data_IF_933938533813
#
_entry.id   IF_933938533813
#
_cell.length_a   1.000
_cell.length_b   1.000
_cell.length_c   1.000
_cell.angle_alpha   90.00
_cell.angle_beta   90.00
_cell.angle_gamma   90.00
#
_symmetry.space_group_name_H-M   'P 1'
#
loop_
_entity.id
_entity.type
_entity.pdbx_description
1 polymer ?
#
# COMPACT_ATOMS: atom_id res chain seq x y z
N UNK A 1 -4.67 5.13 -1.82
CA UNK A 1 -4.83 4.04 -1.37
C UNK A 1 -4.35 3.78 0.13
N UNK A 2 -4.21 4.59 0.46
CA UNK A 2 -4.07 4.52 2.03
C UNK A 2 -4.58 3.37 2.98
N UNK A 3 -3.60 2.75 3.48
CA UNK A 3 -4.04 1.26 3.77
C UNK A 3 -4.19 -0.15 2.96
N UNK A 4 -3.67 0.11 1.87
CA UNK A 4 -3.20 -0.49 1.06
C UNK A 4 -1.69 -0.34 0.55
N UNK A 5 -1.32 0.04 -1.02
CA UNK A 5 0.06 0.46 -1.32
C UNK A 5 0.28 1.83 -1.37
N UNK A 6 -0.58 2.54 -1.28
CA UNK A 6 -0.95 4.27 -1.35
C UNK A 6 0.22 5.04 -0.56
N UNK A 7 0.47 4.73 0.60
CA UNK A 7 1.67 5.40 1.28
C UNK A 7 3.10 5.09 1.42
N UNK A 8 3.23 3.83 0.54
CA UNK A 8 4.15 3.64 0.27
C UNK A 8 4.60 3.63 -0.81
N UNK A 9 4.21 4.30 -2.25
CA UNK A 9 4.11 4.60 -3.40
C UNK A 9 4.19 6.10 -2.98
N UNK A 10 4.25 6.59 -1.81
CA UNK A 10 4.73 8.15 -1.57
C UNK A 10 5.98 8.23 -1.48
N UNK A 11 6.89 7.31 -1.12
CA UNK A 11 8.47 7.19 -0.95
C UNK A 11 9.03 7.24 -2.05
N UNK A 12 8.22 7.07 -3.29
CA UNK A 12 9.52 7.21 -4.52
C UNK A 12 9.23 9.20 -4.81
N UNK A 13 10.62 9.59 -5.21
CA UNK A 13 11.42 10.58 -5.54
C UNK A 13 10.35 10.68 -6.73
N UNK A 14 9.32 11.43 -7.02
CA UNK A 14 9.11 12.07 -8.44
C UNK A 14 9.97 12.12 -9.19
N UNK A 15 10.64 13.09 -8.42
CA UNK A 15 11.71 14.22 -9.88
C UNK A 15 12.57 13.42 -10.31
N UNK A 16 13.05 12.12 -9.59
CA UNK A 16 13.93 11.01 -9.96
C UNK A 16 13.13 9.99 -11.11
N UNK A 17 12.22 9.52 -10.61
CA UNK A 17 11.23 8.77 -11.39
C UNK A 17 11.09 9.64 -12.72
N UNK A 18 10.75 10.58 -13.05
CA UNK A 18 10.55 11.70 -14.02
C UNK A 18 12.13 11.73 -14.84
N UNK A 19 13.06 12.11 -14.03
CA UNK A 19 14.53 11.77 -14.98
C UNK A 19 14.69 10.88 -15.59
N UNK A 20 14.27 9.31 -14.84
CA UNK A 20 14.09 8.38 -15.30
C UNK A 20 13.84 8.26 -17.12
N UNK A 21 12.69 8.59 -16.99
CA UNK A 21 11.53 8.16 -17.81
C UNK A 21 10.99 8.86 -18.76
N UNK A 22 11.16 10.08 -18.19
CA UNK A 22 10.88 10.99 -19.57
C UNK A 22 11.77 11.72 -19.64
N UNK A 23 13.08 11.37 -19.98
CA UNK A 23 14.49 12.24 -20.21
C UNK A 23 14.55 13.64 -19.99
N UNK A 24 14.80 14.61 -20.64
CA UNK A 24 14.95 16.24 -20.44
C UNK A 24 13.22 16.99 -20.54
N UNK A 25 12.59 15.70 -20.87
CA UNK A 25 11.02 16.97 -20.63
C UNK A 25 10.81 16.93 -19.03
N UNK A 26 10.44 18.14 -18.93
CA UNK A 26 10.00 18.49 -17.11
C UNK A 26 8.34 18.39 -17.19
N UNK A 27 7.97 18.14 -16.72
CA UNK A 27 6.49 17.21 -16.08
C UNK A 27 6.85 18.46 -15.12
N UNK A 28 5.68 19.61 -15.06
CA UNK A 28 5.21 20.70 -14.10
C UNK A 28 4.41 19.61 -12.74
N UNK A 29 5.30 18.89 -11.40
CA UNK A 29 4.29 18.82 -10.84
C UNK A 29 3.66 20.07 -10.02
N UNK A 30 2.54 20.00 -9.53
CA UNK A 30 2.19 20.96 -8.53
C UNK A 30 2.41 20.71 -7.17
N UNK A 31 2.70 20.96 -6.64
CA UNK A 31 3.50 21.26 -4.78
C UNK A 31 2.20 20.37 -3.84
N UNK A 32 2.69 19.10 -3.78
CA UNK A 32 1.67 19.05 -2.77
C UNK A 32 1.61 19.49 -1.30
N UNK A 33 0.87 20.12 -0.85
CA UNK A 33 0.35 20.43 0.35
C UNK A 33 0.90 19.36 1.54
N UNK A 34 1.28 19.39 2.15
CA UNK A 34 1.55 18.82 3.23
C UNK A 34 0.76 18.26 3.70
N UNK A 35 -0.22 17.48 3.71
CA UNK A 35 -1.15 16.61 4.27
C UNK A 35 -0.81 16.18 5.76
N UNK A 36 -1.68 16.70 7.20
CA UNK A 36 -1.78 16.62 8.45
C UNK A 36 -1.99 14.70 8.45
N UNK A 37 -0.70 14.13 8.17
CA UNK A 37 -0.84 12.48 7.82
C UNK A 37 -0.99 12.04 9.33
N UNK A 38 -1.65 11.16 9.54
CA UNK A 38 -1.88 10.61 11.55
C UNK A 38 -3.51 10.38 11.51
N UNK A 39 -3.60 9.56 12.19
CA UNK A 39 -5.31 8.91 12.93
C UNK A 39 -5.48 8.94 14.33
N UNK A 40 -6.52 8.95 15.24
CA UNK A 40 -6.29 8.49 16.31
C UNK A 40 -7.55 7.31 16.44
N UNK A 41 -7.18 6.30 17.44
CA UNK A 41 -8.18 5.07 17.09
C UNK A 41 -8.21 4.86 18.78
N UNK A 42 -9.28 4.82 19.71
CA UNK A 42 -9.56 4.30 20.69
C UNK A 42 -10.61 3.24 21.13
N UNK A 43 -10.38 2.25 21.53
CA UNK A 43 -11.00 1.00 21.65
C UNK A 43 -11.28 1.10 23.47
N UNK A 44 -12.37 0.91 23.97
CA UNK A 44 -13.20 0.91 25.20
C UNK A 44 -13.63 -0.34 25.67
N UNK A 45 -13.26 -1.13 26.21
CA UNK A 45 -13.96 -2.94 26.74
C UNK A 45 -15.01 -2.29 28.24
N UNK A 46 -15.93 -3.39 27.42
CA UNK A 46 -17.37 -2.96 28.29
C UNK A 46 -17.58 -2.75 29.85
N UNK A 47 -16.16 -3.66 30.36
CA UNK A 47 -16.23 -3.35 31.86
C UNK A 47 -16.26 -1.69 32.57
N UNK A 48 -15.78 -0.83 31.47
CA UNK A 48 -15.67 0.19 32.33
C UNK A 48 -16.14 1.20 31.05
N UNK A 49 -17.36 0.59 30.55
CA UNK A 49 -18.83 1.43 29.96
C UNK A 49 -19.58 1.54 31.01
N UNK A 50 -20.46 2.41 30.83
CA UNK A 50 -21.57 2.74 31.73
C UNK A 50 -23.00 2.32 31.00
N UNK A 51 -22.78 1.77 29.51
CA UNK A 51 -23.81 1.26 28.83
C UNK A 51 -22.88 -0.51 28.87
N UNK A 52 -21.80 -0.78 29.58
CA UNK A 52 -21.80 -2.31 28.81
C UNK A 52 -21.18 -2.76 27.86
N UNK A 53 -21.76 -1.72 26.78
CA UNK A 53 -21.18 -2.30 25.69
C UNK A 53 -19.63 -1.23 24.92
N UNK A 54 -19.06 -2.13 23.96
CA UNK A 54 -17.55 -1.72 23.83
C UNK A 54 -17.74 -0.14 22.67
N UNK A 55 -17.04 0.47 23.21
CA UNK A 55 -16.55 1.80 22.04
C UNK A 55 -15.96 1.46 21.48
N UNK A 56 -15.70 2.51 19.80
CA UNK A 56 -14.98 2.37 19.16
C UNK A 56 -14.49 4.29 18.76
N UNK A 57 -13.61 4.97 18.75
CA UNK A 57 -13.28 5.91 18.43
C UNK A 57 -12.98 6.06 16.87
N UNK A 58 -13.17 6.12 16.39
CA UNK A 58 -12.53 6.30 14.79
C UNK A 58 -12.57 7.64 14.13
N UNK A 59 -11.09 8.24 14.00
CA UNK A 59 -10.85 9.61 13.81
C UNK A 59 -9.15 9.51 12.62
N UNK A 60 -10.08 9.53 11.07
CA UNK A 60 -9.06 9.66 10.37
C UNK A 60 -8.80 11.22 10.58
N UNK A 61 -7.29 11.36 9.86
CA UNK A 61 -6.95 12.46 10.12
C UNK A 61 -6.59 12.18 7.94
N UNK A 62 -6.83 13.28 7.77
CA UNK A 62 -7.01 12.98 6.35
C UNK A 62 -7.65 14.28 5.13
N UNK A 63 -7.37 14.22 3.90
CA UNK A 63 -7.94 15.06 2.99
C UNK A 63 -9.44 15.45 2.96
N UNK A 64 -9.76 16.49 3.02
CA UNK A 64 -11.17 16.46 2.99
C UNK A 64 -11.88 16.04 1.82
N UNK A 65 -11.22 16.02 0.76
CA UNK A 65 -11.77 15.67 -0.47
C UNK A 65 -11.55 13.81 -0.91
N UNK A 66 -10.90 13.48 0.40
CA UNK A 66 -10.27 12.15 0.06
C UNK A 66 -11.07 10.98 0.36
N UNK A 67 -12.07 10.97 1.71
CA UNK A 67 -12.70 10.00 2.11
C UNK A 67 -14.48 10.85 2.04
N UNK A 68 -15.69 9.65 2.18
CA UNK A 68 -16.88 10.28 1.80
C UNK A 68 -17.65 9.21 3.16
N UNK A 69 -18.43 9.26 3.84
CA UNK A 69 -19.49 9.01 5.08
C UNK A 69 -20.00 7.99 3.99
N UNK A 70 -20.49 6.52 4.12
CA UNK A 70 -21.39 5.74 3.24
C UNK A 70 -22.17 4.94 4.48
N UNK A 71 -23.22 4.48 4.34
CA UNK A 71 -24.01 3.39 4.53
C UNK A 71 -24.02 1.96 3.52
N UNK A 72 -23.48 1.01 3.36
CA UNK A 72 -23.35 0.23 2.19
C UNK A 72 -24.00 -1.18 2.42
N UNK A 73 -25.19 -1.83 1.97
CA UNK A 73 -26.04 -3.22 2.98
C UNK A 73 -25.95 -3.73 1.32
N UNK A 74 -25.78 -5.34 1.36
CA UNK A 74 -26.66 -6.09 0.20
C UNK A 74 -27.37 -7.21 0.93
N UNK A 75 -28.06 -7.82 0.28
CA UNK A 75 -28.47 -9.66 0.74
C UNK A 75 -27.87 -10.30 0.75
N UNK A 76 -26.39 -10.36 0.50
CA UNK A 76 -25.43 -11.03 0.67
C UNK A 76 -24.53 -11.17 2.02
N UNK A 77 -25.15 -10.57 3.09
CA UNK A 77 -24.88 -9.95 4.62
C UNK A 77 -24.07 -8.56 4.40
N UNK A 78 -23.69 -7.75 3.52
CA UNK A 78 -22.97 -7.01 4.05
C UNK A 78 -23.53 -6.16 4.22
N UNK A 79 -23.68 -5.34 5.27
CA UNK A 79 -24.29 -4.28 6.26
C UNK A 79 -23.00 -2.90 7.04
N UNK A 80 -22.46 -2.26 6.09
CA UNK A 80 -21.43 -1.75 6.94
C UNK A 80 -21.77 0.39 6.71
N UNK A 81 -21.02 0.61 7.85
CA UNK A 81 -21.28 1.77 8.13
C UNK A 81 -19.98 2.57 8.17
N UNK A 82 -19.26 3.88 7.47
CA UNK A 82 -18.38 4.26 7.55
C UNK A 82 -17.77 5.55 6.47
N UNK A 83 -15.56 5.62 6.91
CA UNK A 83 -15.60 6.22 5.57
C UNK A 83 -15.10 5.42 4.41
N UNK A 84 -15.20 5.38 3.01
CA UNK A 84 -14.88 4.53 2.20
C UNK A 84 -14.47 5.85 1.47
N UNK A 85 -13.33 5.35 1.15
CA UNK A 85 -12.32 6.15 0.00
C UNK A 85 -12.28 6.30 -1.41
N UNK A 86 -12.32 7.41 -2.30
CA UNK A 86 -12.56 7.16 -3.67
C UNK A 86 -11.87 6.42 -4.46
N UNK A 87 -13.22 6.23 -5.30
CA UNK A 87 -12.52 4.65 -6.10
C UNK A 87 -12.70 3.16 -5.66
N UNK A 88 -12.57 3.24 -4.26
CA UNK A 88 -12.94 1.85 -3.27
C UNK A 88 -14.57 1.70 -3.16
N UNK A 89 -14.61 0.22 -3.28
CA UNK A 89 -16.16 -0.42 -3.48
C UNK A 89 -16.47 -1.17 -1.72
N UNK A 90 -15.66 -0.95 -0.84
CA UNK A 90 -15.69 -1.17 0.82
C UNK A 90 -15.46 0.25 1.21
N UNK A 91 -16.03 -0.01 2.59
CA UNK A 91 -15.79 0.52 4.07
C UNK A 91 -14.54 0.73 4.35
N UNK A 92 -13.55 1.74 4.36
CA UNK A 92 -11.82 1.84 4.58
C UNK A 92 -12.14 1.71 6.42
N UNK A 93 -12.96 2.23 7.13
CA UNK A 93 -12.92 2.33 8.23
C UNK A 93 -14.04 3.21 9.10
N UNK A 94 -14.58 2.41 9.82
CA UNK A 94 -16.02 2.11 9.99
C UNK A 94 -16.62 0.25 11.03
N UNK A 95 -17.68 0.44 10.87
CA UNK A 95 -18.06 -0.70 11.62
C UNK A 95 -19.39 -1.62 10.95
N UNK A 96 -19.86 -2.84 10.99
CA UNK A 96 -20.90 -3.59 10.87
C UNK A 96 -22.00 -3.55 11.90
N UNK A 97 -22.97 -4.39 12.52
CA UNK A 97 -23.67 -4.98 13.55
C UNK A 97 -22.64 -5.11 14.33
N UNK A 98 -21.78 -6.28 14.08
CA UNK A 98 -20.73 -7.02 15.04
C UNK A 98 -19.65 -6.37 15.55
N UNK A 99 -18.92 -5.77 14.28
CA UNK A 99 -17.45 -5.47 14.62
C UNK A 99 -17.12 -4.09 13.90
N UNK A 100 -16.05 -3.08 14.78
CA UNK A 100 -15.65 -1.77 14.16
C UNK A 100 -14.39 -1.91 13.89
N UNK A 101 -13.34 -1.46 12.99
CA UNK A 101 -12.34 -0.86 12.65
C UNK A 101 -12.08 -0.21 12.54
N UNK A 102 -10.87 0.61 12.91
CA UNK A 102 -10.11 1.97 12.86
C UNK A 102 -8.56 1.96 12.40
N UNK A 103 -8.25 2.59 11.45
CA UNK A 103 -6.70 2.14 10.39
C UNK A 103 -5.82 3.65 11.19
N UNK A 104 -4.58 3.45 11.74
CA UNK A 104 -3.80 4.25 11.97
C UNK A 104 -2.74 4.31 11.21
N UNK A 105 -1.79 5.06 10.52
CA UNK A 105 -0.42 5.27 9.83
C UNK A 105 0.58 4.34 10.82
N UNK A 106 1.10 3.60 10.20
CA UNK A 106 2.44 2.81 10.74
C UNK A 106 4.06 3.12 10.22
N UNK A 107 5.18 2.84 11.14
CA UNK A 107 6.37 3.00 10.56
C UNK A 107 6.82 2.21 10.22
N UNK A 108 6.19 0.64 10.47
CA UNK A 108 6.94 -0.70 9.74
C UNK A 108 7.63 -0.68 8.54
N UNK A 109 8.97 -1.07 8.68
CA UNK A 109 9.54 -1.55 7.58
C UNK A 109 9.41 -2.74 6.30
N UNK A 110 8.49 -1.69 5.22
CA UNK A 110 7.60 -2.66 4.07
C UNK A 110 7.48 -1.90 2.77
N UNK A 111 9.20 -1.51 2.77
CA UNK A 111 9.58 -0.61 1.33
C UNK A 111 11.16 -1.08 1.23
N UNK A 112 11.87 -1.99 0.36
CA UNK A 112 12.97 -1.74 -0.05
C UNK A 112 13.29 -1.16 -1.12
N UNK A 113 14.77 -0.67 -0.87
CA UNK A 113 15.31 -0.66 -2.54
C UNK A 113 16.40 -1.22 -3.14
N UNK A 114 16.47 -1.92 -4.64
CA UNK A 114 17.46 -3.02 -4.91
C UNK A 114 18.16 -2.56 -6.20
N UNK A 115 19.53 -1.80 -5.92
CA UNK A 115 19.96 -1.22 -6.95
C UNK A 115 20.51 -2.66 -8.10
N UNK A 116 20.25 -2.79 -8.73
CA UNK A 116 20.36 -3.49 -9.92
C UNK A 116 21.67 -3.24 -11.05
N UNK A 117 22.57 -4.08 -11.50
CA UNK A 117 23.74 -3.85 -12.50
C UNK A 117 22.46 -4.11 -13.81
N UNK A 118 22.68 -3.54 -14.69
CA UNK A 118 21.63 -3.13 -16.55
C UNK A 118 22.66 -3.45 -17.22
N UNK A 119 22.07 -4.42 -18.08
CA UNK A 119 22.61 -4.31 -19.89
C UNK A 119 21.36 -4.21 -20.77
N UNK A 120 21.70 -2.83 -21.55
CA UNK A 120 20.89 -2.80 -22.70
C UNK A 120 21.19 -3.84 -23.94
N UNK A 121 20.76 -4.80 -23.88
CA UNK A 121 21.21 -5.66 -25.53
C UNK A 121 20.17 -5.21 -26.25
N UNK A 122 20.69 -5.80 -27.93
CA UNK A 122 19.20 -5.41 -28.98
C UNK A 122 17.86 -5.82 -28.48
N UNK A 123 17.57 -6.77 -27.81
CA UNK A 123 16.67 -7.45 -27.09
C UNK A 123 16.08 -6.99 -25.53
N UNK A 124 16.74 -6.02 -25.77
CA UNK A 124 15.95 -5.13 -24.39
C UNK A 124 16.89 -5.15 -23.09
N UNK A 125 16.32 -4.48 -21.82
CA UNK A 125 17.24 -4.21 -20.75
C UNK A 125 17.29 -5.77 -19.84
N UNK A 126 18.30 -6.25 -19.25
CA UNK A 126 18.87 -7.48 -18.34
C UNK A 126 19.41 -7.00 -17.11
N UNK A 127 19.29 -7.65 -16.39
CA UNK A 127 19.96 -7.56 -15.27
C UNK A 127 20.31 -8.33 -14.35
N UNK A 128 21.75 -8.33 -13.58
CA UNK A 128 22.53 -9.23 -13.17
C UNK A 128 21.44 -10.02 -12.04
N UNK A 129 21.25 -11.54 -11.62
CA UNK A 129 21.18 -11.79 -10.59
C UNK A 129 22.01 -13.27 -10.22
N UNK A 130 23.01 -13.40 -9.67
CA UNK A 130 23.43 -14.16 -9.17
C UNK A 130 24.63 -14.11 -10.48
N UNK A 131 24.45 -15.64 -11.45
CA UNK A 131 25.20 -15.20 -12.05
C UNK A 131 25.05 -15.38 -13.74
N UNK A 132 23.55 -15.02 -13.79
CA UNK A 132 22.97 -15.48 -14.49
C UNK A 132 22.44 -13.52 -14.94
N UNK A 133 21.83 -13.40 -16.16
CA UNK A 133 21.23 -12.34 -16.54
C UNK A 133 19.85 -12.70 -17.05
N UNK A 134 18.79 -11.80 -15.99
CA UNK A 134 17.51 -12.66 -16.48
C UNK A 134 16.81 -10.85 -17.07
N UNK A 135 16.07 -11.09 -18.44
CA UNK A 135 15.41 -10.15 -18.81
C UNK A 135 13.80 -9.29 -17.43
N UNK A 136 14.31 -7.92 -17.95
CA UNK A 136 13.64 -6.92 -17.38
C UNK A 136 11.84 -6.89 -18.20
N UNK A 137 10.82 -7.14 -17.27
CA UNK A 137 9.53 -6.74 -17.88
C UNK A 137 9.28 -5.56 -18.38
N UNK A 138 8.82 -5.70 -19.69
CA UNK A 138 8.10 -4.38 -19.97
C UNK A 138 6.64 -4.28 -19.94
N UNK A 139 6.53 -2.92 -19.75
CA UNK A 139 4.89 -2.11 -19.80
C UNK A 139 4.60 -1.51 -20.46
N UNK A 140 3.70 -1.07 -21.51
CA UNK A 140 3.38 0.33 -22.25
C UNK A 140 2.25 0.86 -20.91
N UNK A 141 2.62 1.90 -20.47
CA UNK A 141 0.97 2.49 -19.63
C UNK A 141 0.59 4.13 -20.61
N UNK A 142 -0.41 3.45 -20.76
CA UNK A 142 -1.16 4.43 -21.81
C UNK A 142 -1.73 5.33 -21.03
N UNK A 143 -1.91 6.89 -20.49
CA UNK A 143 -2.40 7.22 -20.05
C UNK A 143 -3.46 8.25 -20.96
N UNK A 144 -4.44 8.76 -20.93
CA UNK A 144 -5.35 9.60 -21.17
C UNK A 144 -5.70 10.57 -20.71
N UNK A 145 -5.74 12.04 -20.99
CA UNK A 145 -6.00 13.45 -20.59
C UNK A 145 -6.66 14.28 -21.65
N UNK A 146 -6.98 15.07 -20.68
CA UNK A 146 -7.44 16.27 -21.95
C UNK A 146 -6.55 17.27 -21.32
N UNK A 147 -6.18 17.68 -23.13
CA UNK A 147 -5.19 18.93 -23.08
C UNK A 147 -5.63 20.48 -22.87
N UNK A 148 -4.93 21.19 -22.51
CA UNK A 148 -5.48 22.74 -22.54
C UNK A 148 -6.57 23.29 -23.12
N UNK A 149 -6.38 22.68 -24.51
CA UNK A 149 -8.18 23.13 -24.99
C UNK A 149 -9.35 22.32 -25.55
N UNK A 150 -9.06 21.56 -23.91
CA UNK A 150 -10.16 20.32 -23.86
C UNK A 150 -10.02 19.30 -24.33
N UNK A 151 -9.45 18.78 -25.39
CA UNK A 151 -9.15 17.93 -26.39
C UNK A 151 -8.77 16.59 -25.91
N UNK A 152 -9.18 15.26 -25.62
CA UNK A 152 -8.53 14.16 -25.60
C UNK A 152 -7.38 14.02 -26.13
N UNK A 153 -6.40 13.76 -25.61
CA UNK A 153 -4.92 13.25 -26.01
C UNK A 153 -4.39 12.08 -24.79
N UNK A 154 -3.87 11.37 -25.66
CA UNK A 154 -3.59 10.37 -24.77
C UNK A 154 -1.72 10.08 -25.03
N UNK A 155 -0.84 9.96 -23.73
CA UNK A 155 0.73 9.71 -23.68
C UNK A 155 1.52 8.37 -23.30
N UNK A 156 2.31 8.00 -23.86
CA UNK A 156 2.75 6.79 -23.43
C UNK A 156 3.80 6.64 -22.78
N UNK A 157 3.81 5.53 -22.04
CA UNK A 157 5.73 5.71 -21.35
C UNK A 157 5.50 4.13 -21.36
N UNK A 158 7.01 3.42 -21.62
CA UNK A 158 7.34 2.17 -21.22
C UNK A 158 7.69 2.21 -20.13
N UNK A 159 7.60 1.54 -19.41
CA UNK A 159 8.27 0.93 -17.94
C UNK A 159 9.14 0.01 -17.69
N UNK A 160 9.53 -0.36 -16.90
CA UNK A 160 10.30 -1.68 -16.18
C UNK A 160 10.41 -2.18 -15.25
N UNK A 161 10.01 -3.35 -15.21
CA UNK A 161 10.05 -4.07 -14.10
C UNK A 161 11.13 -5.60 -13.54
N UNK A 162 11.64 -5.39 -12.57
CA UNK A 162 12.45 -6.51 -12.01
C UNK A 162 11.05 -7.83 -11.32
N UNK A 163 12.23 -8.60 -10.92
CA UNK A 163 11.73 -9.60 -10.19
C UNK A 163 11.38 -8.76 -8.58
N UNK A 164 12.29 -7.80 -8.02
CA UNK A 164 12.28 -6.76 -6.90
C UNK A 164 11.48 -6.09 -6.71
N UNK A 165 10.76 -5.76 -8.12
CA UNK A 165 9.73 -4.43 -8.36
C UNK A 165 9.92 -2.93 -9.39
N UNK A 166 8.64 -2.06 -9.56
CA UNK A 166 9.21 -1.54 -10.95
C UNK A 166 10.30 -0.66 -10.63
N UNK A 167 10.96 -0.69 -12.43
CA UNK A 167 12.29 0.83 -11.53
C UNK A 167 11.72 2.01 -11.33
N UNK A 168 12.62 2.65 -11.09
CA UNK A 168 12.00 3.88 -10.39
C UNK A 168 12.89 5.56 -10.28
N UNK A 169 14.53 4.84 -10.57
CA UNK A 169 15.27 5.86 -10.55
C UNK A 169 16.27 5.26 -11.32
N UNK A 170 17.43 5.69 -11.71
CA UNK A 170 18.69 5.55 -11.70
C UNK A 170 19.75 5.86 -10.79
N UNK A 171 20.65 5.34 -10.11
CA UNK A 171 21.47 5.87 -9.26
C UNK A 171 23.15 5.43 -9.63
N UNK A 172 24.10 6.11 -9.13
CA UNK A 172 25.02 5.82 -9.66
C UNK A 172 25.64 4.45 -10.34
N UNK A 173 25.10 4.76 -11.81
CA UNK A 173 25.04 3.65 -12.88
C UNK A 173 24.56 2.54 -13.02
N UNK A 174 23.60 2.35 -11.65
CA UNK A 174 22.52 1.47 -11.27
C UNK A 174 21.02 1.89 -11.61
N UNK A 175 20.57 0.51 -12.12
CA UNK A 175 18.88 0.84 -11.87
C UNK A 175 18.31 0.82 -10.57
N UNK A 176 17.34 1.23 -9.94
CA UNK A 176 17.23 0.87 -8.57
C UNK A 176 15.29 0.60 -8.75
N UNK A 177 15.50 -0.60 -8.47
CA UNK A 177 13.68 -1.42 -8.50
C UNK A 177 13.90 -0.79 -7.00
N UNK A 178 11.82 -0.77 -6.94
CA UNK A 178 11.31 -0.58 -5.61
C UNK A 178 10.68 -1.69 -5.49
N UNK A 179 10.98 -2.07 -4.10
CA UNK A 179 9.94 -3.34 -3.63
C UNK A 179 9.31 -2.90 -2.59
N UNK A 180 7.66 -3.13 -2.61
CA UNK A 180 6.42 -3.09 -1.60
C UNK A 180 5.68 -3.98 -1.64
N UNK A 181 4.61 -4.11 -1.19
CA UNK A 181 3.52 -4.95 -1.33
C UNK A 181 3.14 -4.69 -2.41
N UNK A 182 2.93 -6.18 -3.40
CA UNK A 182 2.86 -6.04 -4.36
C UNK A 182 1.43 -7.42 -4.75
N UNK A 183 0.23 -7.35 -3.86
CA UNK A 183 -0.54 -8.11 -3.93
C UNK A 183 -2.05 -7.62 -3.70
N UNK A 184 -2.26 -7.12 -5.07
CA UNK A 184 -3.46 -5.63 -4.90
C UNK A 184 -4.73 -6.47 -4.70
N UNK A 185 -5.13 -8.09 -5.31
CA UNK A 185 -6.15 -8.79 -4.98
C UNK A 185 -6.40 -9.23 -3.99
N UNK A 186 -5.57 -9.16 -3.07
CA UNK A 186 -5.45 -9.80 -1.76
C UNK A 186 -5.38 -8.80 -0.76
N UNK A 187 -4.86 -7.43 -1.11
CA UNK A 187 -5.45 -6.27 -0.66
C UNK A 187 -7.12 -5.73 -0.48
N UNK A 188 -7.60 -5.85 -1.34
CA UNK A 188 -8.90 -5.55 -1.88
C UNK A 188 -9.55 -6.87 -0.96
N UNK A 189 -9.49 -7.83 -1.11
CA UNK A 189 -10.04 -9.17 -0.35
C UNK A 189 -9.79 -8.80 1.15
N UNK A 190 -8.81 -8.85 1.28
CA UNK A 190 -8.63 -8.42 2.89
C UNK A 190 -9.33 -6.89 3.64
N UNK A 191 -9.34 -5.83 2.66
CA UNK A 191 -10.37 -5.01 2.88
C UNK A 191 -12.06 -5.05 2.51
N UNK A 192 -12.66 -5.82 1.91
CA UNK A 192 -14.02 -6.00 1.33
C UNK A 192 -14.05 -7.22 2.91
N UNK A 193 -13.47 -8.46 3.07
CA UNK A 193 -13.66 -9.49 3.64
C UNK A 193 -13.91 -8.78 5.10
N UNK A 194 -13.34 -8.22 5.46
CA UNK A 194 -13.20 -7.16 7.12
C UNK A 194 -14.36 -6.91 7.35
N UNK A 195 -15.19 -5.83 6.18
CA UNK A 195 -16.54 -5.60 6.46
C UNK A 195 -17.77 -6.36 6.92
N UNK A 196 -17.33 -7.71 6.80
CA UNK A 196 -18.41 -8.63 7.30
C UNK A 196 -17.81 -9.46 8.04
N UNK A 197 -16.85 -9.09 8.86
CA UNK A 197 -16.59 -10.10 10.26
C UNK A 197 -17.55 -9.49 11.75
N UNK A 198 -17.11 -11.01 12.26
CA UNK A 198 -18.73 -11.40 13.26
C UNK A 198 -17.96 -10.72 14.65
N UNK A 199 -17.05 -11.22 14.77
CA UNK A 199 -16.03 -11.20 15.94
C UNK A 199 -14.21 -11.15 15.44
N UNK A 200 -13.28 -11.08 16.67
CA UNK A 200 -12.46 -11.20 16.65
C UNK A 200 -11.44 -12.51 15.73
N UNK A 201 -12.29 -13.50 16.23
CA UNK A 201 -11.37 -14.49 15.17
C UNK A 201 -11.76 -14.52 13.61
N UNK A 202 -13.03 -13.94 13.07
CA UNK A 202 -12.91 -13.69 11.98
C UNK A 202 -12.18 -12.61 11.46
N UNK A 203 -12.30 -11.65 12.03
CA UNK A 203 -11.09 -10.50 11.61
C UNK A 203 -9.50 -10.73 11.34
N UNK A 204 -9.71 -11.92 12.30
CA UNK A 204 -8.21 -12.34 12.52
C UNK A 204 -7.65 -13.26 11.23
N UNK A 205 -8.79 -13.89 10.92
CA UNK A 205 -8.28 -14.80 9.85
C UNK A 205 -8.21 -14.33 8.11
N UNK A 206 -9.07 -12.79 8.26
CA UNK A 206 -8.80 -11.75 7.19
C UNK A 206 -7.26 -10.78 7.33
N UNK A 207 -7.26 -11.03 8.26
CA UNK A 207 -5.86 -9.95 8.56
C UNK A 207 -4.85 -10.62 8.18
N UNK A 208 -4.88 -12.26 8.41
CA UNK A 208 -3.44 -12.82 7.74
C UNK A 208 -3.45 -13.03 6.73
N UNK A 209 -4.25 -12.30 5.54
CA UNK A 209 -3.48 -12.36 4.20
C UNK A 209 -2.42 -11.37 4.18
N UNK A 210 -1.98 -10.44 5.24
CA UNK A 210 -1.26 -9.82 5.63
C UNK A 210 -1.18 -8.95 4.07
N UNK A 211 -1.93 -8.66 3.79
CA UNK A 211 -2.38 -7.28 2.50
C UNK A 211 -2.46 -6.33 2.67
N UNK A 212 -2.67 -5.54 4.25
CA UNK A 212 -2.24 -4.21 4.27
C UNK A 212 -1.10 -3.40 3.90
N UNK A 213 -0.54 -2.76 3.61
CA UNK A 213 1.01 -2.18 3.79
C UNK A 213 1.12 -1.70 5.20
N UNK A 214 0.74 -0.95 5.24
CA UNK A 214 1.39 0.34 6.42
C UNK A 214 0.00 0.97 7.53
N UNK A 215 -0.49 0.18 8.03
CA UNK A 215 -1.37 0.63 9.00
C UNK A 215 -1.71 -0.48 10.18
N UNK A 216 -1.85 0.28 11.08
CA UNK A 216 -1.68 -0.24 12.10
C UNK A 216 -3.75 -0.75 12.45
N UNK A 217 -4.35 -1.46 13.22
CA UNK A 217 -5.64 -1.41 13.15
C UNK A 217 -6.35 -1.44 14.69
N UNK A 218 -7.28 -0.50 15.23
CA UNK A 218 -7.57 -0.70 16.36
C UNK A 218 -9.15 -1.32 15.76
N UNK A 219 -9.34 -2.41 16.38
CA UNK A 219 -10.29 -3.58 16.85
C UNK A 219 -11.57 -3.38 17.88
N UNK A 220 -13.03 -3.70 17.65
CA UNK A 220 -13.53 -3.64 18.76
C UNK A 220 -15.20 -4.43 18.43
N UNK A 221 -15.51 -5.00 18.89
CA UNK A 221 -16.98 -6.31 19.13
C UNK A 221 -17.97 -5.68 19.62
N UNK A 222 -19.13 -6.06 19.27
CA UNK A 222 -20.22 -5.93 20.08
C UNK A 222 -20.23 -7.31 21.06
N UNK A 223 -19.13 -8.32 20.79
CA UNK A 223 -19.22 -9.22 21.82
C UNK A 223 -18.07 -8.60 22.84
N UNK A 224 -17.84 -7.85 23.43
CA UNK A 224 -16.81 -6.86 24.05
C UNK A 224 -15.41 -7.55 24.16
N UNK A 225 -15.07 -7.62 22.93
CA UNK A 225 -13.58 -7.49 22.39
C UNK A 225 -13.27 -6.65 22.28
N UNK A 226 -11.94 -6.49 22.61
CA UNK A 226 -10.94 -5.12 22.07
C UNK A 226 -9.74 -5.41 21.16
N UNK A 227 -8.96 -5.14 19.92
CA UNK A 227 -7.10 -5.15 19.96
C UNK A 227 -6.49 -4.37 19.01
N UNK A 228 -5.35 -4.03 19.85
CA UNK A 228 -4.59 -3.66 18.54
C UNK A 228 -3.51 -4.52 17.68
N UNK A 229 -4.02 -4.51 16.49
CA UNK A 229 -3.26 -5.48 15.16
C UNK A 229 -2.58 -4.33 14.83
N UNK A 230 -1.54 -5.87 14.59
CA UNK A 230 -0.25 -4.86 12.72
C UNK A 230 -0.66 -5.85 11.98
N UNK A 231 -1.75 -6.15 10.82
CA UNK A 231 -1.76 -6.66 9.90
C UNK A 231 -1.06 -6.35 8.82
N UNK A 232 0.20 -5.81 8.87
CA UNK A 232 0.53 -5.25 7.20
C UNK A 232 1.29 -6.37 7.07
N UNK A 233 1.75 -6.44 5.61
CA UNK A 233 3.09 -6.90 4.55
C UNK A 233 4.04 -6.33 5.72
N UNK A 234 5.39 -7.12 6.33
CA UNK A 234 6.17 -6.58 6.56
C UNK A 234 7.00 -8.21 6.34
N UNK A 235 8.39 -8.05 5.31
CA UNK A 235 8.95 -9.21 4.79
C UNK A 235 10.21 -9.12 5.48
N UNK A 236 10.56 -10.03 5.79
CA UNK A 236 12.32 -10.42 6.73
C UNK A 236 13.37 -9.76 5.24
N UNK A 237 14.07 -9.38 5.49
CA UNK A 237 15.14 -8.94 5.17
C UNK A 237 16.27 -10.06 6.07
N UNK A 238 17.48 -9.85 5.14
CA UNK A 238 18.82 -11.05 5.58
C UNK A 238 19.00 -10.35 6.84
N UNK A 239 19.46 -10.11 7.48
CA UNK A 239 20.13 -8.67 8.70
C UNK A 239 21.74 -8.71 9.07
N UNK A 240 22.25 -9.16 7.45
CA UNK A 240 23.66 -8.95 7.22
C UNK A 240 23.48 -7.83 6.24
N UNK A 241 22.71 -7.16 5.94
CA UNK A 241 22.25 -6.32 4.99
C UNK A 241 21.67 -5.21 5.51
N UNK A 242 22.19 -3.81 4.81
CA UNK A 242 21.31 -2.66 5.18
C UNK A 242 20.60 -2.15 4.36
N UNK A 243 19.58 -2.57 4.95
CA UNK A 243 18.29 -2.06 3.70
C UNK A 243 17.77 -0.81 4.04
N UNK A 244 18.30 0.10 5.11
CA UNK A 244 17.79 1.38 4.89
C UNK A 244 18.50 2.23 3.62
N UNK A 245 19.06 1.75 2.62
CA UNK A 245 19.66 2.23 1.57
C UNK A 245 19.31 1.09 0.60
N UNK A 246 19.48 1.51 -0.68
CA UNK A 246 19.54 0.31 -2.05
C UNK A 246 20.31 -0.64 -1.77
N UNK A 247 19.95 -2.13 -1.45
CA UNK A 247 20.83 -3.24 -1.63
C UNK A 247 21.33 -3.65 -2.72
N UNK A 248 22.63 -4.52 -2.91
CA UNK A 248 22.76 -4.85 -4.36
C UNK A 248 21.65 -6.28 -4.87
N UNK A 249 20.76 -5.81 -5.63
CA UNK A 249 19.56 -6.62 -5.95
C UNK A 249 20.42 -7.47 -7.56
N UNK A 250 21.60 -8.06 -7.12
CA UNK A 250 22.50 -8.89 -8.15
C UNK A 250 22.69 -10.39 -7.06
N UNK A 251 22.69 -9.93 -5.50
CA UNK A 251 22.77 -11.30 -4.82
C UNK A 251 21.67 -11.41 -4.62
N UNK A 252 20.99 -12.62 -4.61
CA UNK A 252 20.17 -13.29 -4.52
C UNK A 252 19.94 -13.64 -2.77
N UNK A 253 20.85 -13.09 -2.31
CA UNK A 253 20.88 -13.32 -0.85
C UNK A 253 19.74 -12.22 0.45
N UNK A 254 20.06 -11.29 -0.86
CA UNK A 254 19.15 -10.14 -0.22
C UNK A 254 17.99 -9.89 -0.75
N UNK A 255 17.02 -10.78 -1.60
CA UNK A 255 16.02 -11.02 -1.78
C UNK A 255 15.03 -10.85 -0.24
N UNK A 256 13.86 -10.59 -0.53
CA UNK A 256 13.55 -10.99 0.42
C UNK A 256 12.75 -12.26 1.08
N UNK A 257 12.54 -12.36 1.91
CA UNK A 257 12.31 -13.70 2.59
C UNK A 257 10.84 -13.63 2.84
N UNK A 258 10.35 -14.52 4.28
CA UNK A 258 8.83 -14.63 4.44
C UNK A 258 8.39 -13.83 4.75
N UNK A 259 7.30 -13.52 5.32
CA UNK A 259 6.44 -12.59 6.19
C UNK A 259 7.16 -12.34 7.75
N UNK A 260 6.92 -11.80 8.65
CA UNK A 260 6.71 -11.64 9.83
C UNK A 260 5.54 -12.13 10.26
N UNK A 261 5.29 -13.32 10.98
CA UNK A 261 3.82 -14.04 12.12
C UNK A 261 3.10 -12.46 12.58
#
# INVERSE_FOLDING_TARGET
>A
TEGSIGGDIERIDLGELQKFYAGKQTLAFAPRDPEVNGSNGIAIAPAITAGGGSLLLINPHTSFFFRSEQQVSSGEGLNAYGAATWGQFFIYQGFNERTGWMHTSSGVDNVDEFALDVRSPELGPRYRYGKNWRPMQQQVVSIRYRNADGILAARSFTTWRAHHGPIVREANGRWVAFAMMDKPVAALQQSFLRTKTQDLKDFLKVANLQANSSNNTIFASGNGEIAYLHPQFVPKGDPRFDYTRPVDGSDPATDWGALHA
#
